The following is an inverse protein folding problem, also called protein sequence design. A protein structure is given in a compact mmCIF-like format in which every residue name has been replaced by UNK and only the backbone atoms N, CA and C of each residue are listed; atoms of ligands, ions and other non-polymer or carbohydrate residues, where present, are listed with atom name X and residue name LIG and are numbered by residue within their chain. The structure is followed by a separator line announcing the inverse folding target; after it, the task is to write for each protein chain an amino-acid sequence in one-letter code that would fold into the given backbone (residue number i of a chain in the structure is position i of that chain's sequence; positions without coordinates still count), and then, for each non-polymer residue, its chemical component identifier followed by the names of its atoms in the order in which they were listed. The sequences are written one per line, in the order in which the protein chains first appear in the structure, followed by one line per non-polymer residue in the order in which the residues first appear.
data_IF_640934427328
#
_entry.id   IF_640934427328
#
_cell.length_a   1.000
_cell.length_b   1.000
_cell.length_c   1.000
_cell.angle_alpha   90.00
_cell.angle_beta   90.00
_cell.angle_gamma   90.00
#
_symmetry.space_group_name_H-M   'P 1'
#
loop_
_entity.id
_entity.type
_entity.pdbx_description
1 polymer ?
#
# COMPACT_ATOMS: atom_id res chain seq x y z
N UNK A 1 26.18 -58.89 -1.12
CA UNK A 1 25.76 -58.10 -2.50
C UNK A 1 25.29 -57.15 -2.85
N UNK A 2 25.45 -56.36 -1.41
CA UNK A 2 24.64 -55.37 -1.00
C UNK A 2 24.81 -53.89 -1.45
N UNK A 3 25.74 -53.55 -1.50
CA UNK A 3 26.30 -52.14 -2.23
C UNK A 3 26.46 -51.66 -3.50
N UNK A 4 25.76 -52.79 -4.08
CA UNK A 4 25.58 -52.08 -5.76
C UNK A 4 24.06 -51.59 -5.55
N UNK A 5 23.14 -52.51 -5.14
CA UNK A 5 22.17 -51.78 -4.63
C UNK A 5 21.30 -50.28 -4.07
N UNK A 6 22.50 -50.30 -2.53
CA UNK A 6 22.30 -49.04 -2.27
C UNK A 6 23.04 -48.13 -3.02
N UNK A 7 23.94 -47.99 -3.92
CA UNK A 7 24.12 -47.34 -4.33
C UNK A 7 23.19 -46.92 -5.88
N UNK A 8 23.01 -47.82 -6.10
CA UNK A 8 21.48 -47.51 -7.20
C UNK A 8 20.08 -46.61 -6.49
N UNK A 9 20.01 -46.78 -5.22
CA UNK A 9 18.91 -45.78 -4.75
C UNK A 9 19.42 -44.67 -4.02
N UNK A 10 20.50 -44.61 -4.13
CA UNK A 10 21.00 -43.56 -3.21
C UNK A 10 20.85 -42.48 -4.82
N UNK A 11 21.44 -43.01 -5.94
CA UNK A 11 21.49 -42.34 -7.19
C UNK A 11 20.23 -41.71 -7.80
N UNK A 12 19.40 -42.89 -6.91
CA UNK A 12 18.10 -42.55 -7.77
C UNK A 12 17.13 -41.69 -7.17
N UNK A 13 17.38 -41.54 -5.43
CA UNK A 13 16.61 -40.52 -4.69
C UNK A 13 17.08 -39.44 -4.74
N UNK A 14 18.91 -39.32 -4.81
CA UNK A 14 18.89 -37.72 -4.98
C UNK A 14 18.99 -37.17 -6.37
N UNK A 15 18.49 -37.53 -7.47
CA UNK A 15 18.03 -37.30 -8.80
C UNK A 15 16.24 -36.66 -8.41
N UNK A 16 15.55 -37.39 -7.71
CA UNK A 16 14.25 -37.25 -7.24
C UNK A 16 14.30 -36.58 -6.47
N UNK A 17 15.07 -36.02 -5.66
CA UNK A 17 15.46 -34.99 -4.59
C UNK A 17 15.52 -33.63 -5.45
N UNK A 18 16.83 -33.53 -6.34
CA UNK A 18 16.76 -32.38 -6.90
C UNK A 18 15.41 -31.97 -7.88
N UNK A 19 15.01 -32.84 -8.43
CA UNK A 19 13.97 -32.32 -9.75
C UNK A 19 12.80 -31.67 -8.40
N UNK A 20 12.64 -33.24 -7.37
CA UNK A 20 11.29 -31.98 -6.34
C UNK A 20 11.97 -30.60 -5.97
N UNK A 21 13.18 -30.11 -5.43
CA UNK A 21 13.72 -29.07 -5.36
C UNK A 21 13.29 -27.90 -6.25
N UNK A 22 14.17 -27.98 -7.46
CA UNK A 22 14.01 -27.13 -8.44
C UNK A 22 12.05 -26.81 -8.58
N UNK A 23 11.53 -27.84 -9.04
CA UNK A 23 9.95 -27.64 -8.89
C UNK A 23 9.44 -27.01 -7.74
N UNK A 24 9.57 -27.13 -6.12
CA UNK A 24 9.14 -26.72 -5.20
C UNK A 24 9.31 -24.93 -5.49
N UNK A 25 11.03 -24.38 -5.48
CA UNK A 25 11.31 -23.29 -5.89
C UNK A 25 11.05 -22.66 -6.93
N UNK A 26 10.99 -22.89 -7.82
CA UNK A 26 10.15 -22.30 -9.39
C UNK A 26 8.72 -21.86 -8.75
N UNK A 27 7.92 -22.98 -8.14
CA UNK A 27 6.77 -22.94 -7.83
C UNK A 27 6.31 -21.60 -6.52
N UNK A 28 7.32 -21.80 -5.40
CA UNK A 28 7.89 -20.64 -4.70
C UNK A 28 8.14 -19.23 -5.21
N UNK A 29 8.91 -19.08 -6.20
CA UNK A 29 9.47 -18.11 -6.61
C UNK A 29 8.41 -17.26 -7.59
N UNK A 30 7.44 -17.96 -8.19
CA UNK A 30 6.19 -17.46 -8.86
C UNK A 30 4.92 -16.84 -7.58
N UNK A 31 5.30 -17.22 -6.55
CA UNK A 31 4.31 -16.95 -5.40
C UNK A 31 4.71 -15.94 -4.68
N UNK A 32 5.57 -15.66 -4.36
CA UNK A 32 6.17 -14.82 -3.42
C UNK A 32 6.30 -13.19 -4.06
N UNK A 33 6.03 -13.07 -5.22
CA UNK A 33 6.25 -11.63 -5.72
C UNK A 33 4.48 -11.34 -5.83
N UNK A 34 3.97 -12.25 -6.09
CA UNK A 34 2.35 -12.50 -6.10
C UNK A 34 2.04 -11.70 -4.58
N UNK A 35 1.93 -12.36 -4.05
CA UNK A 35 1.79 -12.06 -2.62
C UNK A 35 2.31 -10.65 -1.94
N UNK A 36 3.47 -10.83 -2.51
CA UNK A 36 4.32 -9.29 -1.38
C UNK A 36 3.47 -8.18 -2.31
N UNK A 37 3.01 -7.93 -3.49
CA UNK A 37 2.61 -6.70 -4.06
C UNK A 37 1.26 -6.37 -3.94
N UNK A 38 0.63 -7.85 -3.38
CA UNK A 38 -0.90 -7.41 -3.26
C UNK A 38 -0.77 -7.16 -1.82
N UNK A 39 0.05 -7.62 -1.06
CA UNK A 39 -0.10 -6.88 0.50
C UNK A 39 0.54 -5.54 0.03
N UNK A 40 0.88 -5.32 -0.35
CA UNK A 40 2.10 -3.72 -0.38
C UNK A 40 1.19 -2.81 -1.07
N UNK A 41 0.65 -2.94 -1.83
CA UNK A 41 -0.27 -2.46 -3.06
C UNK A 41 -1.64 -1.95 -1.95
N UNK A 42 -2.41 -2.82 -1.70
CA UNK A 42 -3.47 -2.89 -1.01
C UNK A 42 -3.51 -2.23 1.01
N UNK A 43 -2.71 -1.89 1.11
CA UNK A 43 -2.27 -1.85 2.27
C UNK A 43 -1.81 0.13 2.37
N UNK A 44 -0.75 -0.08 1.55
CA UNK A 44 -0.11 1.59 1.16
C UNK A 44 -1.03 2.47 0.75
N UNK A 45 -1.49 1.90 -0.56
CA UNK A 45 -2.05 2.96 -1.29
C UNK A 45 -3.58 3.35 -0.71
N UNK A 46 -4.00 2.35 -0.05
CA UNK A 46 -5.78 2.59 0.29
C UNK A 46 -5.34 3.49 1.72
N UNK A 47 -4.56 3.26 2.48
CA UNK A 47 -4.52 4.06 3.55
C UNK A 47 -3.89 5.30 3.86
N UNK A 48 -2.97 5.65 2.98
CA UNK A 48 -1.91 6.72 2.48
C UNK A 48 -3.05 7.82 2.07
N UNK A 49 -3.54 7.49 0.92
CA UNK A 49 -4.25 8.36 0.66
C UNK A 49 -5.60 8.56 0.81
N UNK A 50 -6.20 7.56 1.61
CA UNK A 50 -7.17 8.12 2.14
C UNK A 50 -7.17 9.12 3.23
N UNK A 51 -6.09 9.17 4.17
CA UNK A 51 -5.52 9.50 5.59
C UNK A 51 -4.90 10.91 4.98
N UNK A 52 -4.10 11.28 4.06
CA UNK A 52 -3.29 12.50 3.85
C UNK A 52 -4.57 12.63 2.78
N UNK A 53 -5.67 12.73 2.56
CA UNK A 53 -6.70 13.43 1.05
C UNK A 53 -7.62 14.36 2.14
N UNK A 54 -8.12 13.11 3.13
CA UNK A 54 -9.52 13.74 4.10
C UNK A 54 -9.28 14.34 4.83
N UNK A 55 -7.61 14.28 5.48
CA UNK A 55 -7.55 15.58 6.53
C UNK A 55 -6.59 16.78 6.10
N UNK A 56 -6.04 16.57 4.82
CA UNK A 56 -5.95 17.61 4.29
C UNK A 56 -7.20 18.38 3.32
N UNK A 57 -8.10 18.13 3.30
CA UNK A 57 -9.40 18.72 2.46
C UNK A 57 -9.93 19.23 3.75
N UNK A 58 -10.14 18.46 4.58
CA UNK A 58 -10.74 19.44 5.74
C UNK A 58 -10.10 20.06 6.25
N UNK A 59 -9.13 20.59 7.13
CA UNK A 59 -8.21 21.24 7.33
C UNK A 59 -7.80 22.62 6.23
N UNK A 60 -8.18 22.88 4.94
CA UNK A 60 -7.66 23.62 3.74
C UNK A 60 -9.35 24.10 3.56
N UNK A 61 -10.46 23.52 3.94
CA UNK A 61 -11.77 23.55 3.49
C UNK A 61 -12.20 24.57 4.75
N UNK A 62 -12.58 24.12 5.82
CA UNK A 62 -12.72 24.45 6.88
C UNK A 62 -11.97 25.61 7.36
N UNK A 63 -10.46 25.44 7.07
CA UNK A 63 -9.98 26.92 7.72
C UNK A 63 -9.56 27.59 6.88
N UNK A 64 -9.82 27.42 5.06
CA UNK A 64 -10.35 28.89 4.42
C UNK A 64 -11.10 29.69 4.38
N UNK A 65 -12.37 28.49 3.87
CA UNK A 65 -13.59 29.13 3.98
C UNK A 65 -13.92 29.94 5.35
N UNK A 66 -14.07 29.20 6.56
CA UNK A 66 -13.85 30.45 7.77
C UNK A 66 -13.35 31.62 7.55
N UNK A 67 -11.77 31.64 7.58
CA UNK A 67 -10.91 32.57 7.82
C UNK A 67 -11.91 33.61 6.59
N UNK A 68 -11.96 33.33 5.24
CA UNK A 68 -12.27 34.27 4.46
C UNK A 68 -14.12 34.96 4.34
N UNK A 69 -15.00 34.11 5.25
CA UNK A 69 -16.28 34.19 5.81
C UNK A 69 -15.92 35.18 6.95
N UNK A 70 -15.44 35.07 7.88
CA UNK A 70 -14.86 35.93 8.63
C UNK A 70 -14.45 37.58 8.37
N UNK A 71 -13.80 37.38 7.81
CA UNK A 71 -13.06 38.44 6.97
C UNK A 71 -14.13 39.23 6.05
N UNK A 72 -15.03 38.54 5.15
CA UNK A 72 -16.09 39.06 4.47
C UNK A 72 -16.64 39.99 5.40
N UNK A 73 -17.32 39.18 6.35
CA UNK A 73 -18.66 39.41 7.37
C UNK A 73 -18.18 41.00 8.31
N UNK A 74 -17.10 41.14 8.54
CA UNK A 74 -16.30 42.42 9.20
C UNK A 74 -16.56 43.38 7.94
N UNK A 75 -15.67 42.86 6.75
CA UNK A 75 -16.13 44.00 5.80
C UNK A 75 -17.37 44.50 5.41
N UNK A 76 -18.48 43.61 5.26
CA UNK A 76 -19.70 44.06 4.86
C UNK A 76 -20.23 44.68 6.15
N UNK A 77 -20.03 43.83 7.25
CA UNK A 77 -20.50 45.13 8.44
C UNK A 77 -20.13 46.43 8.70
N UNK A 78 -18.58 46.68 8.07
CA UNK A 78 -18.17 48.09 8.16
C UNK A 78 -18.89 48.99 6.90
N UNK A 79 -19.37 48.01 5.96
CA UNK A 79 -19.63 49.01 4.90
C UNK A 79 -21.82 49.25 5.60
N UNK A 80 -21.78 48.74 5.82
CA UNK A 80 -23.58 48.97 6.90
C UNK A 80 -23.50 49.83 7.56
N UNK A 81 -22.40 50.11 8.72
CA UNK A 81 -22.37 51.10 9.24
C UNK A 81 -21.81 52.48 8.87
N UNK A 82 -21.08 52.42 7.57
CA UNK A 82 -20.46 53.35 7.10
C UNK A 82 -21.71 54.30 6.52
N UNK A 83 -21.65 55.86 7.33
CA UNK A 83 -22.62 56.81 6.82
C UNK A 83 -22.43 57.13 5.12
N UNK A 84 -23.22 56.76 4.28
CA UNK A 84 -23.11 57.62 3.13
C UNK A 84 -22.77 58.99 3.05
N UNK A 85 -21.51 59.45 2.92
CA UNK A 85 -21.00 60.56 2.97
C UNK A 85 -21.05 60.81 1.14
#
# INVERSE_FOLDING_TARGET
MDGFMDRWMDGWNGSMDRWMDEWIDSWMDGMDPCIDGWMDARMMDGWVDGWMHGRMDEWVDEGMHGWMDARMDRWTASLFFLPLI
#
